data_IF_610022237239
#
_entry.id   IF_610022237239
#
_cell.length_a   1.000
_cell.length_b   1.000
_cell.length_c   1.000
_cell.angle_alpha   90.00
_cell.angle_beta   90.00
_cell.angle_gamma   90.00
#
_symmetry.space_group_name_H-M   'P 1'
#
loop_
_entity.id
_entity.type
_entity.pdbx_description
1 polymer ?
#
# COMPACT_ATOMS: atom_id res chain seq x y z
N UNK A 1 27.73 8.02 -8.50
CA UNK A 1 27.18 7.92 -7.54
C UNK A 1 25.64 7.90 -7.96
N UNK A 2 24.84 8.58 -8.39
CA UNK A 2 23.43 8.50 -8.33
C UNK A 2 23.04 7.50 -9.39
N UNK A 3 23.98 7.03 -10.35
CA UNK A 3 23.85 5.91 -11.26
C UNK A 3 23.88 4.72 -10.60
N UNK A 4 24.11 4.73 -9.53
CA UNK A 4 24.80 3.17 -8.81
C UNK A 4 23.49 2.84 -7.66
N UNK A 5 22.68 4.54 -6.81
CA UNK A 5 21.87 4.06 -6.43
C UNK A 5 20.44 3.71 -7.38
N UNK A 6 20.59 4.21 -8.19
CA UNK A 6 19.18 4.24 -9.46
C UNK A 6 19.62 2.27 -9.69
N UNK A 7 20.82 2.07 -10.01
CA UNK A 7 20.67 0.42 -10.43
C UNK A 7 20.36 -0.43 -8.90
N UNK A 8 20.60 0.36 -7.77
CA UNK A 8 20.20 -0.34 -6.54
C UNK A 8 18.72 -0.47 -6.57
N UNK A 9 18.03 0.96 -6.53
CA UNK A 9 17.12 0.88 -6.95
C UNK A 9 15.49 0.25 -7.91
N UNK A 10 16.33 -0.04 -8.75
CA UNK A 10 15.97 -1.19 -9.66
C UNK A 10 15.96 -2.33 -9.38
N UNK A 11 17.02 -2.77 -8.63
CA UNK A 11 17.24 -4.21 -7.89
C UNK A 11 16.15 -4.33 -7.23
N UNK A 12 16.04 -3.60 -6.21
CA UNK A 12 15.02 -3.70 -5.04
C UNK A 12 13.32 -3.77 -6.00
N UNK A 13 13.29 -2.43 -6.74
CA UNK A 13 12.07 -2.83 -7.56
C UNK A 13 11.78 -4.63 -8.14
N UNK A 14 12.77 -4.94 -8.98
CA UNK A 14 12.45 -5.70 -9.71
C UNK A 14 12.33 -7.30 -8.34
N UNK A 15 13.15 -7.18 -7.05
CA UNK A 15 12.73 -8.05 -5.82
C UNK A 15 11.52 -7.90 -5.45
N UNK A 16 10.83 -6.58 -5.40
CA UNK A 16 9.54 -6.40 -4.82
C UNK A 16 8.45 -6.85 -5.98
N UNK A 17 8.79 -6.80 -7.57
CA UNK A 17 8.26 -7.10 -8.47
C UNK A 17 8.25 -8.72 -8.57
N UNK A 18 9.18 -9.05 -8.17
CA UNK A 18 9.36 -10.86 -8.00
C UNK A 18 8.81 -11.33 -6.57
N UNK A 19 8.43 -10.49 -5.46
CA UNK A 19 7.83 -10.92 -4.38
C UNK A 19 6.73 -10.81 -4.52
N UNK A 20 5.77 -9.39 -5.55
CA UNK A 20 4.16 -9.27 -5.47
C UNK A 20 3.98 -10.14 -6.91
N UNK A 21 4.97 -10.59 -8.03
CA UNK A 21 4.03 -11.87 -8.95
C UNK A 21 4.24 -13.16 -8.00
N UNK A 22 5.10 -13.50 -7.11
CA UNK A 22 5.45 -15.08 -6.49
C UNK A 22 3.70 -14.22 -5.92
N UNK A 23 3.50 -13.74 -4.92
CA UNK A 23 2.44 -13.92 -3.74
C UNK A 23 1.06 -13.64 -5.35
N UNK A 24 1.09 -12.99 -5.67
CA UNK A 24 0.17 -12.85 -7.00
C UNK A 24 -0.21 -14.50 -7.42
N UNK A 25 1.09 -15.04 -7.91
CA UNK A 25 0.93 -16.25 -8.60
C UNK A 25 0.72 -17.39 -7.43
N UNK A 26 0.85 -17.36 -6.21
CA UNK A 26 0.34 -18.13 -5.09
C UNK A 26 -0.83 -18.13 -5.03
N UNK A 27 -1.17 -16.21 -4.93
CA UNK A 27 -2.95 -16.61 -4.50
C UNK A 27 -4.06 -17.57 -6.02
N UNK A 28 -3.29 -17.19 -7.17
CA UNK A 28 -3.74 -17.66 -8.38
C UNK A 28 -3.51 -18.70 -8.41
N UNK A 29 -2.69 -19.55 -7.86
CA UNK A 29 -2.19 -20.92 -7.96
C UNK A 29 -3.63 -21.78 -6.78
N UNK A 30 -3.58 -21.16 -5.73
CA UNK A 30 -4.99 -21.51 -4.54
C UNK A 30 -6.19 -21.65 -5.51
N UNK A 31 -6.12 -20.68 -6.44
CA UNK A 31 -7.62 -20.24 -6.94
C UNK A 31 -7.68 -21.63 -8.52
N UNK A 32 -6.85 -22.56 -8.59
CA UNK A 32 -6.53 -23.49 -9.36
C UNK A 32 -6.73 -25.10 -8.98
N UNK A 33 -6.42 -25.03 -7.82
CA UNK A 33 -6.12 -26.36 -6.98
C UNK A 33 -8.04 -26.88 -6.52
N UNK A 34 -8.90 -25.98 -6.68
CA UNK A 34 -10.23 -26.39 -5.95
C UNK A 34 -11.19 -26.53 -7.28
N UNK A 35 -10.78 -26.96 -7.92
CA UNK A 35 -12.02 -27.24 -8.75
C UNK A 35 -12.92 -28.92 -8.42
N UNK A 36 -13.18 -29.11 -6.93
CA UNK A 36 -13.85 -30.31 -7.00
C UNK A 36 -15.38 -29.43 -6.26
N UNK A 37 -16.30 -29.45 -7.25
CA UNK A 37 -17.63 -29.99 -6.91
C UNK A 37 -18.44 -28.91 -6.66
N UNK A 38 -18.44 -27.77 -6.34
CA UNK A 38 -19.29 -27.09 -6.17
C UNK A 38 -20.11 -26.20 -7.43
N UNK A 39 -21.23 -26.14 -6.84
CA UNK A 39 -22.09 -24.85 -8.00
C UNK A 39 -21.61 -23.67 -8.41
N UNK A 40 -20.99 -23.49 -9.45
CA UNK A 40 -20.15 -21.70 -9.82
C UNK A 40 -18.39 -22.09 -9.80
N UNK A 41 -18.12 -23.23 -9.24
CA UNK A 41 -16.63 -23.34 -9.32
C UNK A 41 -15.67 -22.93 -10.49
N UNK A 42 -16.60 -24.21 -11.54
CA UNK A 42 -16.08 -24.13 -13.00
C UNK A 42 -15.99 -22.66 -13.55
N UNK A 43 -17.08 -22.39 -13.41
CA UNK A 43 -17.27 -20.87 -13.55
C UNK A 43 -16.62 -19.81 -13.44
N UNK A 44 -16.86 -19.75 -12.07
CA UNK A 44 -15.48 -18.96 -11.27
C UNK A 44 -13.74 -19.32 -12.16
N UNK A 45 -13.90 -20.38 -12.20
CA UNK A 45 -12.70 -20.89 -12.86
C UNK A 45 -12.15 -20.34 -14.28
N UNK A 46 -12.90 -20.40 -14.85
CA UNK A 46 -12.91 -19.56 -16.41
C UNK A 46 -13.04 -18.03 -15.97
N UNK A 47 -13.70 -17.71 -15.71
CA UNK A 47 -13.60 -16.42 -15.35
C UNK A 47 -11.92 -16.11 -15.50
N UNK A 48 -11.51 -16.30 -14.50
CA UNK A 48 -10.03 -16.30 -13.53
C UNK A 48 -9.38 -16.32 -14.87
N UNK A 49 -9.48 -17.71 -15.87
CA UNK A 49 -8.52 -18.23 -16.77
C UNK A 49 -9.14 -16.83 -18.04
N UNK A 50 -10.24 -16.22 -18.50
CA UNK A 50 -10.45 -14.99 -19.42
C UNK A 50 -9.32 -13.95 -19.15
N UNK A 51 -9.83 -13.76 -17.26
CA UNK A 51 -8.67 -12.15 -16.80
C UNK A 51 -7.33 -12.59 -16.98
N UNK A 52 -6.64 -13.67 -17.37
CA UNK A 52 -5.45 -14.25 -17.68
C UNK A 52 -5.12 -14.29 -18.87
N UNK A 53 -6.01 -14.18 -19.65
CA UNK A 53 -5.46 -14.46 -21.46
C UNK A 53 -5.62 -15.97 -21.30
N UNK A 54 -5.86 -16.86 -20.71
CA UNK A 54 -5.80 -18.31 -20.99
C UNK A 54 -6.64 -18.99 -21.54
N UNK A 55 -7.76 -18.67 -21.59
CA UNK A 55 -9.13 -19.10 -21.56
C UNK A 55 -8.86 -19.15 -23.73
N UNK A 56 -9.29 -20.10 -24.45
CA UNK A 56 -9.57 -19.84 -26.09
C UNK A 56 -10.65 -18.48 -26.03
N UNK A 57 -10.13 -17.99 -27.38
CA UNK A 57 -10.75 -16.45 -27.58
C UNK A 57 -10.78 -15.06 -26.17
N UNK A 58 -9.67 -15.73 -25.52
CA UNK A 58 -9.99 -14.72 -24.12
C UNK A 58 -9.42 -12.96 -24.66
N UNK A 59 -8.74 -13.15 -25.78
CA UNK A 59 -7.30 -11.77 -25.95
C UNK A 59 -6.51 -11.96 -25.11
N UNK A 60 -5.99 -10.74 -25.07
CA UNK A 60 -4.51 -10.18 -24.31
C UNK A 60 -5.08 -9.59 -22.87
N UNK A 61 -3.76 -10.26 -22.00
CA UNK A 61 -4.76 -9.91 -20.56
C UNK A 61 -5.19 -8.38 -20.12
N UNK A 62 -6.17 -8.20 -19.08
CA UNK A 62 -6.81 -7.21 -19.04
C UNK A 62 -7.39 -6.33 -20.30
N UNK A 63 -7.53 -7.18 -21.53
CA UNK A 63 -8.42 -6.39 -22.21
C UNK A 63 -9.70 -6.45 -22.72
N UNK A 64 -10.37 -5.30 -22.98
CA UNK A 64 -11.97 -5.51 -22.85
C UNK A 64 -12.84 -7.14 -23.30
N UNK A 65 -11.91 -7.93 -24.01
CA UNK A 65 -12.55 -8.87 -24.47
C UNK A 65 -12.23 -10.09 -23.07
N UNK A 66 -11.24 -9.73 -22.51
CA UNK A 66 -10.69 -11.04 -21.41
C UNK A 66 -11.84 -10.02 -20.54
N UNK A 67 -12.11 -9.15 -20.30
CA UNK A 67 -12.85 -9.04 -18.95
C UNK A 67 -13.79 -9.20 -19.31
N UNK A 68 -14.48 -8.92 -20.45
CA UNK A 68 -15.97 -9.49 -20.73
C UNK A 68 -16.01 -10.77 -20.32
N UNK A 69 -15.55 -11.35 -21.03
CA UNK A 69 -15.56 -13.10 -20.51
C UNK A 69 -15.38 -13.88 -19.03
N UNK A 70 -14.19 -12.85 -18.31
CA UNK A 70 -14.49 -12.75 -17.06
C UNK A 70 -15.46 -12.37 -16.28
N UNK A 71 -16.61 -11.07 -16.87
CA UNK A 71 -17.80 -10.66 -16.07
C UNK A 71 -18.74 -11.67 -16.39
N UNK A 72 -18.90 -12.30 -17.67
CA UNK A 72 -19.75 -13.21 -17.78
C UNK A 72 -20.30 -14.08 -16.79
N UNK A 73 -18.58 -14.79 -16.78
CA UNK A 73 -18.75 -16.58 -16.08
C UNK A 73 -18.63 -16.08 -14.68
N UNK A 74 -18.33 -14.77 -14.04
CA UNK A 74 -18.51 -14.37 -12.97
C UNK A 74 -19.91 -14.21 -12.50
N UNK A 75 -20.42 -13.49 -13.68
CA UNK A 75 -21.65 -13.56 -12.78
C UNK A 75 -22.84 -14.77 -13.06
N UNK A 76 -22.56 -15.12 -13.82
CA UNK A 76 -23.32 -17.14 -13.77
C UNK A 76 -22.47 -17.66 -12.58
N UNK A 77 -21.68 -17.39 -12.11
CA UNK A 77 -20.98 -18.08 -10.92
C UNK A 77 -21.63 -17.55 -9.51
N UNK A 78 -22.40 -16.02 -9.56
CA UNK A 78 -22.25 -15.26 -8.63
C UNK A 78 -24.20 -15.35 -8.49
N UNK A 79 -24.70 -15.50 -9.56
CA UNK A 79 -26.28 -16.20 -9.32
C UNK A 79 -26.30 -17.61 -9.00
N UNK A 80 -25.41 -18.16 -9.07
CA UNK A 80 -25.42 -19.35 -8.10
C UNK A 80 -24.86 -19.83 -6.66
N UNK A 81 -24.80 -18.00 -6.08
CA UNK A 81 -24.13 -18.01 -4.66
C UNK A 81 -22.42 -18.22 -4.34
N UNK A 82 -21.50 -18.48 -5.47
CA UNK A 82 -20.51 -18.74 -5.37
C UNK A 82 -19.57 -17.05 -4.78
N UNK A 83 -19.52 -17.17 -3.57
CA UNK A 83 -19.00 -16.33 -3.07
C UNK A 83 -17.80 -15.68 -3.37
N UNK A 84 -17.00 -16.31 -3.96
CA UNK A 84 -15.78 -15.37 -4.64
C UNK A 84 -15.91 -14.62 -5.53
N UNK A 85 -16.79 -15.09 -6.87
CA UNK A 85 -17.27 -14.45 -7.46
C UNK A 85 -17.87 -13.72 -7.67
N UNK A 86 -19.11 -13.18 -6.41
CA UNK A 86 -19.56 -12.17 -5.63
C UNK A 86 -18.48 -11.31 -5.02
N UNK A 87 -17.22 -11.81 -4.76
CA UNK A 87 -16.03 -10.78 -4.41
C UNK A 87 -15.36 -10.09 -5.51
N UNK A 88 -15.18 -11.06 -6.34
CA UNK A 88 -14.61 -10.68 -7.99
C UNK A 88 -15.58 -9.48 -8.66
N UNK A 89 -16.62 -9.61 -8.62
CA UNK A 89 -17.83 -8.94 -9.78
C UNK A 89 -17.55 -7.37 -8.20
N UNK A 90 -17.79 -7.59 -7.45
CA UNK A 90 -17.61 -6.63 -6.28
C UNK A 90 -16.77 -5.73 -6.22
N UNK A 91 -15.64 -6.02 -6.85
CA UNK A 91 -13.94 -5.73 -6.90
C UNK A 91 -13.80 -5.01 -8.17
N UNK A 92 -14.43 -5.28 -9.26
CA UNK A 92 -14.26 -5.37 -10.41
C UNK A 92 -15.28 -4.00 -11.06
N UNK A 93 -16.72 -3.98 -10.50
CA UNK A 93 -17.44 -2.65 -10.42
C UNK A 93 -16.65 -1.41 -9.86
N UNK A 94 -16.01 -2.04 -8.31
CA UNK A 94 -15.50 -0.77 -7.73
C UNK A 94 -14.98 -0.23 -8.37
N UNK A 95 -13.59 -0.67 -8.91
CA UNK A 95 -12.54 -0.13 -9.46
C UNK A 95 -12.72 0.26 -10.85
N UNK A 96 -13.77 -0.83 -12.05
CA UNK A 96 -13.47 -0.11 -13.18
C UNK A 96 -12.67 -0.36 -13.80
N UNK A 97 -12.95 -1.18 -14.84
CA UNK A 97 -11.77 -1.68 -16.25
C UNK A 97 -12.24 -1.32 -17.82
N UNK A 98 -11.13 -1.68 -18.28
CA UNK A 98 -11.25 -1.75 -19.67
C UNK A 98 -13.03 -2.36 -20.22
N UNK A 99 -13.70 -1.43 -20.94
CA UNK A 99 -15.25 -1.95 -21.38
C UNK A 99 -16.35 -2.48 -20.34
N UNK A 100 -15.39 -2.34 -18.40
CA UNK A 100 -16.75 -2.04 -17.51
C UNK A 100 -16.28 -0.90 -16.61
N UNK A 101 -17.59 -0.26 -16.58
CA UNK A 101 -17.51 1.31 -15.92
C UNK A 101 -17.76 0.90 -14.67
N UNK A 102 -16.89 1.95 -14.34
CA UNK A 102 -17.34 1.94 -12.31
C UNK A 102 -18.62 1.97 -12.15
N UNK A 103 -19.05 1.36 -11.01
CA UNK A 103 -20.45 1.18 -10.82
C UNK A 103 -20.60 1.12 -9.19
N UNK A 104 -20.82 1.71 -8.11
CA UNK A 104 -20.41 1.46 -6.66
C UNK A 104 -21.49 0.63 -6.05
N UNK A 105 -22.64 0.97 -6.55
CA UNK A 105 -24.27 0.33 -6.44
C UNK A 105 -24.09 -0.87 -6.63
N UNK A 106 -23.54 -1.40 -7.86
CA UNK A 106 -23.35 -2.95 -8.75
C UNK A 106 -22.38 -3.25 -7.34
N UNK A 107 -21.32 -2.74 -7.39
CA UNK A 107 -20.67 -3.31 -6.29
C UNK A 107 -20.41 -3.50 -4.73
N UNK A 108 -21.42 -2.78 -4.39
CA UNK A 108 -21.83 -3.09 -2.96
C UNK A 108 -22.49 -4.01 -2.70
N UNK A 109 -23.87 -3.85 -3.54
CA UNK A 109 -24.79 -5.20 -4.05
C UNK A 109 -23.36 -6.41 -3.47
N UNK A 110 -23.25 -6.55 -4.76
CA UNK A 110 -22.12 -7.81 -4.71
C UNK A 110 -20.87 -8.39 -3.60
N UNK A 111 -20.41 -7.26 -2.90
CA UNK A 111 -19.59 -6.89 -2.02
C UNK A 111 -20.41 -7.54 -0.35
N UNK A 112 -21.54 -7.09 -0.43
CA UNK A 112 -22.72 -6.98 0.78
C UNK A 112 -23.13 -8.37 0.79
N UNK A 113 -23.41 -9.20 -0.22
CA UNK A 113 -23.43 -10.53 -0.33
C UNK A 113 -22.42 -11.49 -0.74
N UNK A 114 -21.18 -11.19 -0.72
CA UNK A 114 -19.88 -12.10 -0.47
C UNK A 114 -19.31 -11.58 1.07
N UNK A 115 -19.80 -10.87 1.68
CA UNK A 115 -19.31 -10.31 2.74
C UNK A 115 -20.35 -11.24 4.09
N UNK A 116 -21.21 -11.13 3.65
CA UNK A 116 -22.50 -11.45 4.24
C UNK A 116 -22.63 -13.20 4.15
N UNK A 117 -21.45 -13.99 3.40
CA UNK A 117 -21.50 -15.27 3.33
C UNK A 117 -19.73 -15.87 3.73
N UNK A 118 -19.42 -14.34 4.84
CA UNK A 118 -18.00 -14.37 4.92
C UNK A 118 -16.75 -14.65 3.92
N UNK A 119 -16.53 -13.97 3.15
CA UNK A 119 -15.57 -13.35 2.52
C UNK A 119 -15.09 -12.53 3.09
N UNK A 120 -13.30 -12.73 3.45
CA UNK A 120 -12.99 -11.98 4.69
C UNK A 120 -12.17 -10.46 3.34
N UNK A 121 -12.03 -10.71 2.25
CA UNK A 121 -11.74 -9.99 1.25
C UNK A 121 -12.57 -9.10 0.69
N UNK A 122 -14.00 -9.33 1.13
CA UNK A 122 -15.23 -8.58 0.89
C UNK A 122 -15.64 -7.60 1.68
N UNK A 123 -15.51 -8.38 3.15
CA UNK A 123 -15.37 -7.81 4.09
C UNK A 123 -14.67 -6.36 4.59
N UNK A 124 -13.50 -6.66 3.85
CA UNK A 124 -11.98 -5.77 4.06
C UNK A 124 -12.11 -4.40 3.02
N UNK A 125 -12.99 -4.84 1.65
CA UNK A 125 -13.37 -3.69 0.83
C UNK A 125 -14.56 -3.11 1.50
N UNK A 126 -15.45 -3.87 1.71
CA UNK A 126 -16.92 -3.29 2.42
C UNK A 126 -16.20 -2.20 3.75
N UNK A 127 -15.72 -2.58 4.69
CA UNK A 127 -14.88 -1.54 5.57
C UNK A 127 -14.03 -0.45 4.90
N UNK A 128 -13.57 -0.23 3.87
CA UNK A 128 -13.22 0.74 2.92
C UNK A 128 -14.25 1.66 2.66
N UNK A 129 -14.85 1.06 2.18
CA UNK A 129 -16.26 1.82 1.84
C UNK A 129 -17.19 2.74 2.19
N UNK A 130 -17.12 2.00 3.37
CA UNK A 130 -17.82 2.74 5.02
C UNK A 130 -16.55 4.03 5.42
N UNK A 131 -15.24 3.42 5.58
CA UNK A 131 -14.34 4.27 6.58
C UNK A 131 -14.24 5.72 5.10
N UNK A 132 -14.28 5.58 3.98
CA UNK A 132 -14.22 6.69 2.80
C UNK A 132 -15.33 7.49 2.87
N UNK A 133 -16.12 6.80 2.42
CA UNK A 133 -17.70 7.32 2.23
C UNK A 133 -17.23 7.93 0.67
N UNK A 134 -18.27 8.13 0.27
CA UNK A 134 -18.74 8.48 -1.47
C UNK A 134 -20.36 9.15 -1.34
N UNK A 135 -20.14 9.70 -1.96
CA UNK A 135 -22.14 10.27 -2.82
C UNK A 135 -22.88 9.01 -2.48
N UNK A 136 -22.51 7.77 -3.29
CA UNK A 136 -23.26 6.86 -3.19
C UNK A 136 -23.45 6.09 -2.04
N UNK A 137 -22.35 5.78 -1.05
CA UNK A 137 -21.67 5.21 0.01
C UNK A 137 -21.76 6.18 1.17
N UNK A 138 -22.55 6.90 1.89
CA UNK A 138 -22.37 7.68 2.94
C UNK A 138 -21.29 7.36 4.17
N UNK A 139 -19.93 7.76 4.94
CA UNK A 139 -19.35 7.33 5.51
C UNK A 139 -20.10 6.64 6.55
N UNK A 140 -19.57 5.69 7.55
CA UNK A 140 -20.24 5.37 8.08
C UNK A 140 -18.66 4.58 9.18
N UNK A 141 -18.34 5.08 10.03
CA UNK A 141 -17.01 4.22 10.79
C UNK A 141 -17.73 3.23 11.72
N UNK A 142 -19.24 3.00 12.21
CA UNK A 142 -19.33 1.66 12.83
C UNK A 142 -19.26 0.72 11.99
N UNK A 143 -19.73 0.72 10.70
CA UNK A 143 -19.91 -0.61 9.93
C UNK A 143 -18.60 -0.42 9.47
N UNK A 144 -17.67 0.50 9.41
CA UNK A 144 -16.01 0.55 8.70
C UNK A 144 -15.57 -0.66 10.19
N UNK A 145 -15.55 -0.48 11.43
CA UNK A 145 -14.97 -1.27 12.13
C UNK A 145 -15.68 -2.51 12.19
N UNK A 146 -16.55 -2.89 11.82
CA UNK A 146 -18.01 -4.34 12.03
C UNK A 146 -17.15 -5.01 10.79
N UNK A 147 -16.89 -4.66 9.92
CA UNK A 147 -16.32 -5.37 8.44
C UNK A 147 -14.87 -5.57 8.43
N UNK A 148 -13.77 -4.64 9.21
CA UNK A 148 -12.86 -4.73 9.76
C UNK A 148 -12.59 -5.75 10.35
N UNK A 149 -13.35 -5.80 11.69
CA UNK A 149 -13.15 -7.04 12.71
C UNK A 149 -13.53 -8.23 11.96
N UNK A 150 -14.27 -8.41 11.71
CA UNK A 150 -14.72 -9.81 10.48
C UNK A 150 -13.50 -10.00 10.01
N UNK A 151 -13.00 -9.54 9.09
CA UNK A 151 -11.76 -9.55 7.99
C UNK A 151 -11.32 -10.00 9.00
N UNK A 152 -10.34 -9.05 9.89
CA UNK A 152 -9.37 -9.31 10.23
C UNK A 152 -9.19 -10.60 11.54
N UNK A 153 -10.54 -11.51 11.92
CA UNK A 153 -10.74 -12.36 12.93
C UNK A 153 -10.60 -13.39 11.94
N UNK A 154 -10.50 -13.39 10.39
CA UNK A 154 -10.27 -14.35 9.48
C UNK A 154 -8.89 -14.20 9.18
N UNK A 155 -8.59 -13.20 9.28
CA UNK A 155 -6.46 -13.43 9.37
C UNK A 155 -6.31 -12.27 7.91
N UNK A 156 -7.27 -11.36 7.64
CA UNK A 156 -6.97 -10.54 6.45
C UNK A 156 -6.08 -9.81 7.01
N UNK A 157 -5.32 -9.64 6.28
CA UNK A 157 -3.64 -8.29 7.00
C UNK A 157 -4.07 -7.00 6.68
N UNK A 158 -4.73 -6.74 5.19
CA UNK A 158 -5.04 -5.41 5.44
C UNK A 158 -5.99 -4.97 6.58
N UNK A 159 -6.90 -5.98 6.57
CA UNK A 159 -8.17 -5.49 7.69
C UNK A 159 -7.65 -5.34 8.79
N UNK A 160 -6.64 -6.08 9.21
CA UNK A 160 -5.50 -5.53 10.56
C UNK A 160 -5.06 -4.27 10.45
N UNK A 161 -4.26 -4.46 9.54
CA UNK A 161 -3.60 -3.20 9.60
C UNK A 161 -4.77 -1.89 9.45
N UNK A 162 -5.51 -1.62 8.88
CA UNK A 162 -6.68 -0.82 8.73
C UNK A 162 -7.95 -0.48 10.15
N UNK A 163 -7.79 -1.99 10.87
CA UNK A 163 -8.64 -1.44 12.23
C UNK A 163 -7.71 -1.12 13.41
N UNK A 164 -6.12 -1.38 13.52
CA UNK A 164 -5.05 -1.25 14.02
C UNK A 164 -5.11 0.55 13.52
N UNK A 165 -5.18 0.92 12.73
CA UNK A 165 -4.87 2.24 12.14
C UNK A 165 -6.17 2.89 13.61
N UNK A 166 -7.48 2.41 13.30
CA UNK A 166 -8.95 3.13 13.99
C UNK A 166 -8.74 3.27 15.35
N UNK A 167 -8.16 1.93 16.13
CA UNK A 167 -7.41 1.85 17.40
C UNK A 167 -6.40 2.99 17.75
N UNK A 168 -5.51 3.09 17.19
CA UNK A 168 -4.17 4.18 17.12
C UNK A 168 -4.92 5.67 16.97
N UNK A 169 -5.45 5.78 16.58
CA UNK A 169 -6.13 7.70 16.23
C UNK A 169 -7.63 7.19 16.51
N UNK A 170 -7.69 6.48 18.05
CA UNK A 170 -9.47 6.56 18.41
C UNK A 170 -10.73 6.61 17.45
N UNK A 171 -10.36 6.02 16.23
CA UNK A 171 -11.26 6.66 15.43
C UNK A 171 -12.58 5.79 15.57
N UNK A 172 -13.73 6.31 15.78
CA UNK A 172 -15.32 5.79 16.79
C UNK A 172 -14.68 4.41 17.56
N UNK A 173 -13.60 4.72 18.16
CA UNK A 173 -13.43 3.63 19.40
C UNK A 173 -12.42 4.50 20.14
N UNK A 174 -12.58 3.84 21.53
CA UNK A 174 -11.46 4.66 22.32
C UNK A 174 -10.37 4.31 21.86
N UNK A 175 -9.34 5.07 21.93
CA UNK A 175 -8.00 4.99 21.65
C UNK A 175 -7.09 3.78 22.52
N UNK A 176 -6.21 2.94 21.73
CA UNK A 176 -5.97 1.79 22.41
C UNK A 176 -4.84 1.23 21.50
N UNK A 177 -3.42 1.93 22.10
CA UNK A 177 -2.04 1.44 20.96
C UNK A 177 -1.86 0.65 21.12
N UNK A 178 -1.58 -0.43 22.78
CA UNK A 178 -1.52 -1.82 22.51
C UNK A 178 -2.43 -2.51 21.93
N UNK A 179 -3.65 -2.18 21.67
CA UNK A 179 -4.07 -3.24 20.27
C UNK A 179 -4.34 -2.78 18.71
N UNK A 180 -3.49 -1.73 18.81
CA UNK A 180 -2.88 -1.35 17.31
C UNK A 180 -1.94 -2.18 16.75
N UNK A 181 -1.22 -1.98 17.99
CA UNK A 181 0.05 -2.89 17.86
C UNK A 181 0.22 -4.26 17.97
N UNK A 182 -0.98 -4.89 18.86
CA UNK A 182 -1.09 -6.07 18.07
C UNK A 182 -1.55 -6.48 16.49
N UNK A 183 -2.65 -5.67 16.13
CA UNK A 183 -3.01 -5.65 14.83
C UNK A 183 -1.88 -5.70 13.55
N UNK A 184 -1.14 -4.88 14.16
CA UNK A 184 0.02 -4.36 13.19
C UNK A 184 0.94 -5.32 13.21
N UNK A 185 0.97 -6.33 14.37
CA UNK A 185 1.85 -7.76 14.31
C UNK A 185 1.38 -8.67 13.68
N UNK A 186 0.14 -8.89 13.60
CA UNK A 186 -1.00 -9.55 13.09
C UNK A 186 -0.82 -9.01 11.54
N UNK A 187 -0.82 -8.22 11.00
CA UNK A 187 -0.47 -7.75 9.83
C UNK A 187 0.62 -8.01 9.34
N UNK A 188 1.97 -7.88 10.13
CA UNK A 188 3.17 -7.67 9.64
C UNK A 188 3.86 -9.32 9.51
N UNK A 189 2.96 -9.94 10.09
CA UNK A 189 3.46 -11.49 9.97
C UNK A 189 3.10 -12.37 9.00
N UNK A 190 2.86 -11.23 7.65
CA UNK A 190 2.83 -11.94 5.78
C UNK A 190 3.83 -10.62 5.72
N UNK A 191 4.73 -9.86 6.13
CA UNK A 191 5.25 -9.15 5.42
C UNK A 191 5.04 -7.44 4.68
N UNK A 192 3.76 -7.45 5.37
CA UNK A 192 3.39 -6.01 5.03
C UNK A 192 4.23 -5.02 5.60
N UNK A 193 4.43 -3.90 4.64
CA UNK A 193 5.45 -3.14 4.83
C UNK A 193 4.39 -1.82 5.70
N UNK A 194 3.74 -1.57 5.34
CA UNK A 194 2.98 0.05 6.06
C UNK A 194 2.66 -0.73 7.46
N UNK A 195 2.43 -2.12 7.70
CA UNK A 195 2.05 -2.75 9.33
C UNK A 195 3.75 -2.20 9.77
N UNK A 196 4.61 -2.67 9.05
CA UNK A 196 6.18 -3.11 9.54
C UNK A 196 6.62 -1.37 10.15
N UNK A 197 6.19 0.22 9.12
CA UNK A 197 6.22 0.60 9.14
C UNK A 197 5.58 1.64 10.60
N UNK A 198 4.33 1.20 10.54
CA UNK A 198 3.07 1.09 12.12
C UNK A 198 4.17 0.77 13.31
N UNK A 199 4.40 -0.57 12.90
CA UNK A 199 5.10 -0.85 14.76
C UNK A 199 6.88 -0.02 14.23
N UNK A 200 7.52 0.42 13.44
CA UNK A 200 8.28 1.07 13.52
C UNK A 200 8.09 2.54 14.63
N UNK A 201 7.23 2.65 13.86
CA UNK A 201 6.96 4.07 14.55
C UNK A 201 6.46 4.46 16.03
N UNK A 202 5.57 2.72 16.42
CA UNK A 202 5.16 2.53 17.59
C UNK A 202 6.17 2.26 19.02
N UNK A 203 6.89 1.71 18.20
CA UNK A 203 8.49 1.41 18.94
C UNK A 203 9.45 2.90 19.04
N UNK A 204 9.43 3.66 17.87
CA UNK A 204 10.17 5.08 17.63
C UNK A 204 9.61 5.73 19.43
N UNK A 205 8.20 5.95 19.22
CA UNK A 205 7.40 6.79 20.21
C UNK A 205 7.03 6.16 21.46
N UNK A 206 7.19 4.82 21.88
CA UNK A 206 6.77 4.18 22.89
C UNK A 206 5.16 3.82 22.94
N UNK A 207 4.37 4.02 21.95
CA UNK A 207 3.00 3.85 21.50
C UNK A 207 2.39 2.56 21.32
N UNK A 208 1.97 1.96 22.85
CA UNK A 208 1.31 0.31 22.91
C UNK A 208 2.38 -0.24 22.91
N UNK A 209 3.81 0.17 23.43
CA UNK A 209 5.07 -0.91 23.34
C UNK A 209 6.65 -0.01 24.30
N UNK A 210 6.89 -0.90 24.73
CA UNK A 210 8.19 0.18 25.04
C UNK A 210 9.11 0.83 24.06
N UNK A 211 9.34 2.49 24.38
CA UNK A 211 9.96 3.02 23.19
C UNK A 211 11.32 2.09 23.25
N UNK A 212 11.75 1.64 22.23
CA UNK A 212 13.01 0.93 21.44
C UNK A 212 13.34 1.63 19.74
N UNK A 213 14.62 2.43 19.77
CA UNK A 213 14.40 2.93 18.59
C UNK A 213 16.02 2.09 17.54
N UNK A 214 15.89 0.69 18.52
CA UNK A 214 16.69 0.03 17.35
C UNK A 214 15.95 -0.95 16.73
N UNK A 215 14.62 -1.68 17.36
CA UNK A 215 13.79 -2.42 16.72
C UNK A 215 12.51 -1.53 15.67
N UNK A 216 12.73 -0.06 16.05
CA UNK A 216 11.87 1.17 15.40
C UNK A 216 12.71 1.02 13.94
N UNK A 217 14.26 1.38 14.16
CA UNK A 217 15.06 0.98 12.89
C UNK A 217 14.80 -0.23 12.12
N UNK A 218 14.59 -1.53 12.69
CA UNK A 218 14.70 -3.02 11.89
C UNK A 218 13.13 -2.79 11.34
N UNK A 219 12.04 -2.66 11.99
CA UNK A 219 11.05 -2.60 11.25
C UNK A 219 11.02 -1.65 10.19
N UNK A 220 11.04 -0.17 10.14
CA UNK A 220 11.78 0.38 9.12
C UNK A 220 12.47 0.05 8.26
N UNK A 221 13.40 -0.77 8.30
CA UNK A 221 14.29 -1.86 7.42
C UNK A 221 13.47 -2.76 6.36
N UNK A 222 12.73 -3.65 7.22
CA UNK A 222 11.96 -4.17 6.46
C UNK A 222 10.76 -3.53 5.60
N UNK A 223 10.07 -2.73 6.27
CA UNK A 223 9.32 -1.81 5.11
C UNK A 223 10.25 -0.82 3.68
N UNK A 224 11.41 -0.51 3.90
CA UNK A 224 12.21 0.26 3.68
C UNK A 224 12.33 -0.55 2.54
N UNK A 225 12.78 -1.68 2.19
CA UNK A 225 13.64 -3.07 1.54
C UNK A 225 11.52 -3.40 0.69
N UNK A 226 11.35 -3.63 1.00
CA UNK A 226 9.85 -3.97 0.56
C UNK A 226 9.41 -2.52 -0.14
N UNK A 227 9.87 -1.54 -0.45
CA UNK A 227 10.00 -0.52 -1.22
C UNK A 227 8.78 0.42 -0.47
N UNK A 228 8.70 0.77 0.43
CA UNK A 228 7.64 1.57 1.10
C UNK A 228 8.11 2.44 1.38
N UNK A 229 8.15 4.05 0.40
CA UNK A 229 8.83 4.95 0.56
C UNK A 229 8.99 5.97 1.79
N UNK A 230 7.60 5.70 2.36
CA UNK A 230 7.62 6.27 3.71
C UNK A 230 8.31 6.09 4.65
N UNK A 231 8.78 4.26 4.61
CA UNK A 231 9.56 3.73 5.36
C UNK A 231 11.42 4.03 5.27
N UNK A 232 11.46 4.42 4.01
CA UNK A 232 12.56 4.81 3.61
C UNK A 232 12.68 6.34 3.85
N UNK A 233 12.08 6.92 3.88
CA UNK A 233 12.53 8.20 4.65
C UNK A 233 12.33 7.88 6.06
N UNK A 234 11.74 7.34 6.69
CA UNK A 234 11.55 7.08 8.00
C UNK A 234 13.09 6.64 8.57
N UNK A 235 13.50 5.58 7.88
CA UNK A 235 14.71 5.13 7.74
C UNK A 235 16.15 5.64 7.67
N UNK A 236 15.80 6.59 6.68
CA UNK A 236 16.87 7.88 6.31
C UNK A 236 17.06 8.51 7.22
N UNK A 237 15.77 9.38 8.37
CA UNK A 237 15.90 10.11 9.34
C UNK A 237 16.20 9.34 10.39
N UNK A 238 16.42 8.13 10.78
CA UNK A 238 16.97 7.49 11.52
C UNK A 238 18.52 7.32 11.22
N UNK A 239 19.21 7.17 10.17
CA UNK A 239 20.35 7.29 9.73
C UNK A 239 21.39 8.76 10.29
N UNK A 240 20.30 9.31 9.57
CA UNK A 240 20.52 11.10 9.81
C UNK A 240 20.72 11.42 11.14
N UNK A 241 20.14 11.32 11.64
CA UNK A 241 19.95 11.22 13.96
C UNK A 241 20.48 10.30 14.69
N UNK A 242 21.39 9.21 13.93
CA UNK A 242 22.02 8.36 14.56
C UNK A 242 20.64 7.87 15.75
N UNK A 243 19.61 7.28 15.28
CA UNK A 243 18.13 6.67 16.24
C UNK A 243 18.14 5.17 16.35
N UNK A 244 18.69 4.44 16.96
CA UNK A 244 18.22 3.30 16.63
C UNK A 244 19.78 2.76 15.87
N UNK A 245 20.43 3.46 15.00
CA UNK A 245 21.09 2.87 14.61
C UNK A 245 22.67 3.79 14.57
N UNK A 246 23.58 3.71 13.85
CA UNK A 246 25.01 4.38 13.71
C UNK A 246 24.28 5.36 13.24
N UNK A 247 25.20 7.15 13.40
CA UNK A 247 24.88 7.79 12.47
C UNK A 247 25.78 7.62 11.00
N UNK A 248 24.89 7.73 9.50
CA UNK A 248 25.20 8.30 8.97
C UNK A 248 24.88 8.59 7.57
N UNK A 249 25.01 9.83 7.38
CA UNK A 249 24.65 10.71 6.27
C UNK A 249 25.01 9.82 4.82
N UNK A 250 25.95 9.42 4.50
CA UNK A 250 25.71 8.69 3.63
C UNK A 250 24.99 7.59 2.76
N UNK A 251 24.60 6.62 4.12
CA UNK A 251 23.24 5.67 4.53
C UNK A 251 21.67 6.83 4.63
N UNK A 252 21.66 7.66 5.21
CA UNK A 252 20.71 8.99 5.21
C UNK A 252 20.36 9.21 3.85
N UNK A 253 21.66 10.03 3.08
CA UNK A 253 21.52 10.46 1.56
C UNK A 253 20.75 9.21 0.49
N UNK A 254 20.98 8.10 1.30
CA UNK A 254 20.77 6.66 0.11
C UNK A 254 19.26 6.67 -0.17
N UNK A 255 18.55 6.44 1.52
CA UNK A 255 17.68 6.20 1.70
C UNK A 255 16.70 7.50 1.72
N UNK A 256 16.86 8.56 1.85
CA UNK A 256 16.37 10.15 1.31
C UNK A 256 16.17 9.74 -0.25
N UNK A 257 17.00 9.49 -0.89
CA UNK A 257 17.18 9.49 -2.24
C UNK A 257 15.66 8.37 -2.72
N UNK A 258 15.64 7.11 -2.24
CA UNK A 258 14.83 6.50 -2.40
C UNK A 258 13.64 6.65 -2.29
N UNK A 259 13.13 7.36 -0.88
CA UNK A 259 11.75 8.10 -0.75
C UNK A 259 11.74 8.81 -1.62
N UNK A 260 12.33 10.02 -2.11
CA UNK A 260 11.87 10.87 -2.97
C UNK A 260 11.81 10.52 -4.14
N UNK A 261 12.72 9.96 -4.67
CA UNK A 261 12.08 8.43 -6.32
C UNK A 261 10.39 8.22 -6.07
N UNK A 262 10.27 7.48 -4.78
CA UNK A 262 8.98 7.04 -4.17
C UNK A 262 8.13 8.67 -3.96
N UNK A 263 8.25 9.88 -4.40
CA UNK A 263 7.61 10.67 -4.17
C UNK A 263 7.42 11.42 -2.61
N UNK A 264 8.20 11.19 -1.92
CA UNK A 264 8.10 11.92 -0.53
C UNK A 264 8.40 13.13 -0.63
N UNK A 265 7.56 14.05 -0.36
CA UNK A 265 8.45 15.56 -0.24
C UNK A 265 9.35 15.58 0.82
N UNK A 266 8.93 15.34 2.24
CA UNK A 266 9.62 15.22 3.45
C UNK A 266 11.09 14.68 2.85
N UNK A 267 11.09 13.85 2.00
CA UNK A 267 12.66 12.93 1.81
C UNK A 267 13.28 13.92 0.49
N UNK A 268 12.79 14.73 -0.41
CA UNK A 268 13.32 15.36 -1.04
C UNK A 268 14.18 16.67 -0.88
N UNK A 269 13.07 17.11 0.26
CA UNK A 269 13.67 18.46 1.94
C UNK A 269 15.36 17.76 2.03
N UNK A 270 15.03 16.68 2.50
CA UNK A 270 15.90 16.11 3.41
C UNK A 270 17.38 15.78 2.30
N UNK A 271 16.94 15.09 1.14
CA UNK A 271 18.29 14.85 0.76
C UNK A 271 18.58 16.53 -0.24
N UNK A 272 17.80 17.07 -0.55
CA UNK A 272 18.53 18.79 -0.79
C UNK A 272 19.18 19.50 0.39
N UNK A 273 19.11 19.11 1.97
CA UNK A 273 19.89 19.65 2.36
C UNK A 273 21.19 19.09 2.85
N UNK A 274 20.82 17.83 1.96
CA UNK A 274 22.17 17.03 2.42
C UNK A 274 23.05 17.04 1.45
N UNK A 275 22.45 17.93 -0.27
CA UNK A 275 23.53 18.16 -1.06
C UNK A 275 23.56 19.81 -0.79
N UNK A 276 23.27 20.53 -0.46
CA UNK A 276 23.37 21.72 -0.08
C UNK A 276 24.66 22.03 1.35
N UNK A 277 24.50 20.72 1.92
CA UNK A 277 25.58 21.48 3.05
C UNK A 277 26.84 20.16 2.77
N UNK A 278 26.60 19.17 1.93
CA UNK A 278 27.35 18.13 1.52
C UNK A 278 27.95 17.18 2.50
N UNK A 279 26.89 16.95 3.23
CA UNK A 279 26.50 15.82 4.19
C UNK A 279 26.66 14.56 3.68
N UNK A 280 27.60 13.46 3.60
CA UNK A 280 27.15 12.28 3.64
C UNK A 280 26.86 12.04 1.90
N UNK A 281 27.27 13.12 1.29
CA UNK A 281 27.76 13.54 -0.48
C UNK A 281 28.23 14.55 -0.92
N UNK A 282 28.82 14.34 -1.61
CA UNK A 282 29.34 15.87 -2.24
C UNK A 282 28.70 16.60 -2.39
N UNK A 283 28.85 17.92 -1.97
CA UNK A 283 27.73 19.09 -1.80
C UNK A 283 27.38 19.36 -3.49
N UNK A 284 26.64 19.54 -3.83
CA UNK A 284 25.77 20.35 -5.43
C UNK A 284 24.48 20.74 -4.62
N UNK A 285 24.64 22.06 -5.55
CA UNK A 285 24.02 23.38 -5.00
C UNK A 285 22.75 23.29 -6.03
N UNK A 286 23.52 23.04 -7.39
CA UNK A 286 22.19 22.69 -8.63
C UNK A 286 21.24 21.89 -8.08
N UNK A 287 21.91 20.30 -8.17
CA UNK A 287 20.61 19.16 -7.24
C UNK A 287 20.29 19.29 -5.67
N UNK A 288 20.77 20.38 -4.66
CA UNK A 288 19.89 21.10 -3.67
C UNK A 288 18.65 21.78 -4.54
N UNK A 289 19.26 22.80 -5.07
CA UNK A 289 17.61 23.82 -5.82
C UNK A 289 17.07 22.86 -6.33
N UNK A 290 17.08 21.46 -7.24
CA UNK A 290 16.23 20.76 -8.10
C UNK A 290 15.53 19.67 -6.96
N UNK A 291 15.69 19.55 -6.21
CA UNK A 291 15.03 19.09 -4.68
C UNK A 291 14.24 19.51 -4.06
N UNK A 292 14.52 20.76 -3.58
CA UNK A 292 14.17 21.86 -2.73
C UNK A 292 12.65 22.35 -3.93
N UNK A 293 12.91 22.32 -5.35
CA UNK A 293 11.81 22.69 -5.87
C UNK A 293 10.69 21.56 -6.27
N UNK A 294 10.86 20.35 -6.38
CA UNK A 294 10.30 19.31 -5.94
C UNK A 294 9.54 18.95 -5.02
N UNK A 295 10.13 19.39 -3.75
CA UNK A 295 9.66 19.27 -2.15
C UNK A 295 9.02 20.56 -2.30
N UNK A 296 8.98 21.52 -2.78
CA UNK A 296 8.27 22.95 -2.82
C UNK A 296 6.83 22.27 -3.47
N UNK A 297 6.69 21.80 -4.69
CA UNK A 297 5.52 21.25 -5.28
C UNK A 297 5.04 20.09 -4.69
N UNK A 298 5.19 19.41 -4.00
CA UNK A 298 5.01 18.53 -2.85
C UNK A 298 4.10 19.80 -1.43
N UNK A 299 4.16 20.57 -1.65
CA UNK A 299 3.66 21.62 -0.98
C UNK A 299 4.26 22.01 0.24
N UNK A 300 5.64 21.73 0.85
CA UNK A 300 6.40 21.84 1.63
C UNK A 300 6.88 23.06 2.14
N UNK A 301 6.44 24.13 2.88
CA UNK A 301 6.42 25.33 3.18
C UNK A 301 8.43 25.64 3.11
N UNK A 302 8.87 24.61 3.97
CA UNK A 302 10.36 24.79 4.69
C UNK A 302 11.18 24.78 3.07
N UNK A 303 10.81 23.97 2.42
CA UNK A 303 11.21 24.11 0.74
C UNK A 303 11.17 25.62 0.03
N UNK A 304 10.37 26.00 0.36
CA UNK A 304 10.17 27.62 -0.47
C UNK A 304 10.73 28.53 0.36
N UNK A 305 11.16 28.30 1.36
CA UNK A 305 11.72 29.54 2.48
C UNK A 305 13.37 29.15 1.71
N UNK A 306 14.05 27.37 1.76
CA UNK A 306 15.21 26.97 1.23
C UNK A 306 14.96 27.63 -0.31
N UNK A 307 14.55 27.87 -1.16
CA UNK A 307 14.49 28.76 -2.51
C UNK A 307 14.64 29.90 -2.40
N UNK A 308 13.88 30.69 -1.30
CA UNK A 308 13.64 32.19 -1.35
C UNK A 308 15.49 32.51 -0.69
N UNK A 309 15.89 31.78 0.13
CA UNK A 309 17.11 32.19 0.97
C UNK A 309 18.51 31.62 -0.27
N UNK A 310 18.11 30.87 -1.30
CA UNK A 310 19.15 30.77 -2.00
C UNK A 310 18.98 31.30 -3.20
N UNK A 311 17.73 32.54 -3.47
CA UNK A 311 17.59 33.58 -4.55
C UNK A 311 17.70 32.28 -5.70
N UNK A 312 16.88 31.25 -5.59
CA UNK A 312 16.21 30.12 -6.40
C UNK A 312 14.74 30.21 -7.04
N UNK A 313 14.34 29.94 -8.35
CA UNK A 313 12.85 30.61 -8.89
C UNK A 313 12.49 28.84 -7.79
N UNK A 314 10.96 29.05 -7.81
CA UNK A 314 10.24 27.94 -6.98
C UNK A 314 9.95 27.23 -7.84
N UNK A 315 9.65 27.13 -8.91
CA UNK A 315 9.52 26.43 -10.61
C UNK A 315 11.00 26.25 -11.01
N UNK A 316 10.69 24.56 -11.65
CA UNK A 316 12.19 24.44 -12.26
C UNK A 316 12.13 25.50 -13.69
N UNK A 317 13.40 25.86 -13.98
CA UNK A 317 13.29 26.24 -15.01
C UNK A 317 12.87 25.65 -16.72
N UNK A 318 12.66 25.64 -17.30
CA UNK A 318 12.04 24.69 -18.45
C UNK A 318 13.52 24.51 -19.74
#
# INVERSE_FOLDING_TARGET
MMSRWRQQLRALQRHSQQRSLRSSSSSLRSFSSAASGGNGDAEFALGVKYLLGKAEGGGEVGSSSSVHGALLHWTNAAEKGHTRAQGALGSLYLKGHAGVPRNVALAFKFLQQAADAGHDGSCHEMGKLFFQGSDEVPRDLERALHYWTQAAASGHMAASYDLGYMYAQGLHVAQDDEKAVQLYRQAASKDMPEAHRALGNACLHGKGVPQDAEQAATHFRHAAEAGNALAQFDLGACYMLGRGVEQDFAKAAQFFFLGAEGGVPQAQLCLAQLFENGQGIPADHEKAVQYYQVAAQGGLHEAKQALDRLGAPHEPTK
#
